data_IF_930614124690
#
_entry.id   IF_930614124690
#
_cell.length_a   1.000
_cell.length_b   1.000
_cell.length_c   1.000
_cell.angle_alpha   90.00
_cell.angle_beta   90.00
_cell.angle_gamma   90.00
#
_symmetry.space_group_name_H-M   'P 1'
#
loop_
_entity.id
_entity.type
_entity.pdbx_description
1 polymer ?
#
# COMPACT_ATOMS: atom_id res chain seq x y z
N UNK A 1 -31.48 -15.50 24.65
CA UNK A 1 -31.04 -15.04 23.08
C UNK A 1 -31.14 -13.66 23.09
N UNK A 2 -29.98 -13.13 23.35
CA UNK A 2 -29.35 -12.15 23.42
C UNK A 2 -28.19 -11.76 22.07
N UNK A 3 -28.30 -10.96 20.99
CA UNK A 3 -27.37 -10.41 20.22
C UNK A 3 -27.26 -9.20 20.58
N UNK A 4 -26.21 -9.06 21.17
CA UNK A 4 -25.38 -8.01 21.64
C UNK A 4 -24.95 -7.59 19.98
N UNK A 5 -25.41 -6.65 19.64
CA UNK A 5 -25.11 -5.70 18.29
C UNK A 5 -23.96 -5.32 18.61
N UNK A 6 -22.96 -5.52 18.00
CA UNK A 6 -21.91 -5.00 18.64
C UNK A 6 -21.74 -3.72 17.62
N UNK A 7 -21.30 -2.46 18.11
CA UNK A 7 -21.68 -1.25 17.34
C UNK A 7 -20.49 -1.20 16.38
N UNK A 8 -20.55 -1.04 15.44
CA UNK A 8 -19.08 -1.15 14.39
C UNK A 8 -17.75 -0.50 14.80
N UNK A 9 -16.96 -0.97 15.05
CA UNK A 9 -15.98 -0.63 15.53
C UNK A 9 -15.32 0.77 14.78
N UNK A 10 -14.98 1.84 15.45
CA UNK A 10 -14.94 3.29 14.93
C UNK A 10 -14.17 3.49 13.60
N UNK A 11 -14.43 3.83 12.66
CA UNK A 11 -13.98 3.81 11.93
C UNK A 11 -12.76 5.16 11.72
N UNK A 12 -11.58 5.56 11.16
CA UNK A 12 -10.81 6.63 11.36
C UNK A 12 -11.38 7.64 10.39
N UNK A 13 -11.46 8.82 11.06
CA UNK A 13 -11.53 9.94 10.75
C UNK A 13 -10.90 10.24 9.24
N UNK A 14 -11.57 10.78 8.37
CA UNK A 14 -11.16 11.58 6.38
C UNK A 14 -9.78 12.27 6.92
N UNK A 15 -9.51 12.92 7.87
CA UNK A 15 -8.51 13.83 8.73
C UNK A 15 -7.16 13.09 8.68
N UNK A 16 -7.09 11.92 9.66
CA UNK A 16 -6.31 11.17 9.95
C UNK A 16 -5.69 10.16 8.91
N UNK A 17 -7.07 9.66 7.87
CA UNK A 17 -6.23 9.44 6.91
C UNK A 17 -5.19 9.82 5.79
N UNK A 18 -5.93 11.37 5.72
CA UNK A 18 -4.77 12.45 5.11
C UNK A 18 -3.54 12.42 6.05
N UNK A 19 -3.85 12.98 6.62
CA UNK A 19 -2.43 12.98 7.62
C UNK A 19 -1.83 11.68 7.71
N UNK A 20 -2.40 10.15 8.03
CA UNK A 20 -1.15 9.07 7.85
C UNK A 20 -0.89 9.42 6.06
N UNK A 21 -1.28 9.22 4.99
CA UNK A 21 -0.88 9.38 3.88
C UNK A 21 0.76 10.43 3.25
N UNK A 22 0.11 11.11 3.97
CA UNK A 22 1.34 12.69 3.85
C UNK A 22 2.01 12.32 4.65
N UNK A 23 2.19 11.95 5.77
CA UNK A 23 3.39 11.60 6.88
C UNK A 23 4.14 10.78 6.07
N UNK A 24 3.59 10.00 5.92
CA UNK A 24 4.15 8.04 5.24
C UNK A 24 4.82 8.56 3.94
N UNK A 25 4.57 9.33 2.54
CA UNK A 25 4.83 9.30 1.50
C UNK A 25 6.03 10.26 1.41
N UNK A 26 5.53 11.44 2.73
CA UNK A 26 7.23 12.38 2.53
C UNK A 26 7.92 11.74 3.66
N UNK A 27 7.98 10.78 4.49
CA UNK A 27 9.05 9.96 5.30
C UNK A 27 9.65 8.94 4.33
N UNK A 28 8.41 8.73 3.44
CA UNK A 28 9.15 7.70 2.52
C UNK A 28 9.97 8.18 1.33
N UNK A 29 9.67 9.42 0.72
CA UNK A 29 10.55 10.01 -0.08
C UNK A 29 12.02 10.73 0.54
N UNK A 30 11.84 11.40 1.53
CA UNK A 30 12.86 11.61 2.30
C UNK A 30 13.93 10.59 2.24
N UNK A 31 13.62 9.39 2.80
CA UNK A 31 14.82 7.97 2.63
C UNK A 31 14.83 7.45 1.47
N UNK A 32 14.31 7.35 0.67
CA UNK A 32 14.32 6.73 -0.63
C UNK A 32 15.35 7.54 -1.33
N UNK A 33 15.14 8.70 -1.21
CA UNK A 33 15.69 9.50 -2.15
C UNK A 33 17.31 9.79 -1.79
N UNK A 34 17.86 10.21 -1.36
CA UNK A 34 19.08 9.71 -1.06
C UNK A 34 19.55 8.55 -0.25
N UNK A 35 19.25 7.17 -0.10
CA UNK A 35 19.65 6.53 0.22
C UNK A 35 19.47 5.21 -1.13
N UNK A 36 18.49 5.43 -2.29
CA UNK A 36 18.69 5.45 -3.19
C UNK A 36 19.43 6.11 -4.20
N UNK A 37 19.77 7.34 -4.12
CA UNK A 37 20.86 7.72 -5.10
C UNK A 37 22.05 7.33 -4.43
N UNK A 38 22.34 7.40 -3.48
CA UNK A 38 23.65 6.62 -2.84
C UNK A 38 23.74 4.90 -3.02
N UNK A 39 22.95 4.01 -3.23
CA UNK A 39 23.05 2.49 -3.36
C UNK A 39 23.28 2.11 -4.86
N UNK A 40 22.91 2.97 -5.35
CA UNK A 40 22.44 2.62 -7.23
C UNK A 40 23.49 3.66 -7.76
N UNK A 41 24.16 4.77 -7.24
CA UNK A 41 25.26 5.90 -7.81
C UNK A 41 24.72 6.38 -8.41
N UNK A 42 23.36 7.20 -8.78
CA UNK A 42 22.48 7.60 -9.26
C UNK A 42 22.53 9.42 -8.42
N UNK A 43 22.26 10.39 -9.16
CA UNK A 43 21.94 11.45 -8.83
C UNK A 43 20.87 11.44 -8.20
N UNK A 44 20.29 12.39 -7.23
CA UNK A 44 19.37 12.42 -5.84
C UNK A 44 18.10 12.99 -6.69
N UNK A 45 17.92 13.83 -8.10
CA UNK A 45 17.24 14.47 -8.81
C UNK A 45 16.85 12.83 -9.87
N UNK A 46 17.34 12.41 -9.76
CA UNK A 46 17.01 11.06 -10.88
C UNK A 46 16.06 9.91 -10.02
N UNK A 47 16.75 9.75 -8.79
CA UNK A 47 16.38 8.88 -7.71
C UNK A 47 14.62 9.33 -7.15
N UNK A 48 14.74 10.90 -6.92
CA UNK A 48 13.64 11.35 -7.37
C UNK A 48 12.29 11.24 -8.18
N UNK A 49 12.68 11.37 -9.19
CA UNK A 49 11.81 11.41 -10.49
C UNK A 49 11.78 9.74 -10.94
N UNK A 50 12.32 8.85 -10.42
CA UNK A 50 12.30 7.18 -10.16
C UNK A 50 11.00 6.88 -9.10
N UNK A 51 11.57 7.26 -7.92
CA UNK A 51 10.71 7.47 -6.75
C UNK A 51 9.21 7.84 -6.41
N UNK A 52 8.98 9.47 -7.27
CA UNK A 52 8.08 9.72 -8.00
C UNK A 52 7.21 9.56 -8.74
N UNK A 53 7.49 9.44 -10.32
CA UNK A 53 7.30 8.84 -11.17
C UNK A 53 7.14 7.58 -10.84
N UNK A 54 7.17 6.86 -10.25
CA UNK A 54 6.77 5.02 -9.72
C UNK A 54 5.83 5.06 -9.05
N UNK A 55 5.57 5.51 -8.14
CA UNK A 55 4.78 5.67 -7.06
C UNK A 55 3.30 6.38 -8.00
N UNK A 56 2.87 7.17 -8.73
CA UNK A 56 2.56 7.55 -9.63
C UNK A 56 1.46 6.49 -10.39
N UNK A 57 2.46 5.72 -10.95
CA UNK A 57 2.60 5.00 -12.22
C UNK A 57 2.22 3.63 -11.69
N UNK A 58 2.34 3.21 -10.03
CA UNK A 58 1.85 2.17 -9.78
C UNK A 58 0.23 2.58 -9.06
N UNK A 59 0.28 4.00 -8.63
CA UNK A 59 -1.36 4.07 -7.78
C UNK A 59 -2.38 4.25 -9.48
N UNK A 60 -2.00 4.65 -10.29
CA UNK A 60 -2.61 4.47 -11.40
C UNK A 60 -2.73 3.16 -12.24
N UNK A 61 -2.11 1.90 -11.98
CA UNK A 61 -2.00 0.87 -12.52
C UNK A 61 -2.53 0.10 -11.10
N UNK A 62 -2.81 0.30 -10.24
CA UNK A 62 -2.88 -0.25 -9.31
C UNK A 62 -5.23 0.12 -9.87
N UNK A 63 -5.23 1.53 -10.26
CA UNK A 63 -6.65 1.30 -10.27
C UNK A 63 -7.22 1.15 -11.61
N UNK A 64 -6.11 0.87 -12.55
CA UNK A 64 -6.31 0.11 -14.42
C UNK A 64 -6.92 -1.39 -13.85
N UNK A 65 -5.58 -2.27 -13.08
CA UNK A 65 -5.37 -3.26 -13.00
C UNK A 65 -7.09 -4.10 -12.19
N UNK A 66 -7.54 -2.92 -11.30
CA UNK A 66 -8.19 -3.93 -10.56
C UNK A 66 -9.52 -3.57 -10.95
N UNK A 67 -9.79 -2.55 -11.54
CA UNK A 67 -11.15 -2.22 -12.77
C UNK A 67 -10.94 -3.44 -13.75
N UNK A 68 -10.12 -3.87 -14.23
CA UNK A 68 -9.73 -4.62 -15.49
C UNK A 68 -10.31 -6.04 -15.07
N UNK A 69 -9.32 -6.57 -13.95
CA UNK A 69 -9.78 -7.70 -13.24
C UNK A 69 -10.87 -8.20 -12.68
N UNK A 70 -11.66 -7.39 -12.33
CA UNK A 70 -12.99 -6.98 -11.99
C UNK A 70 -13.93 -7.25 -12.75
N UNK A 71 -13.80 -6.90 -13.48
CA UNK A 71 -14.94 -6.89 -15.00
C UNK A 71 -13.87 -8.07 -16.03
N UNK A 72 -13.44 -8.81 -15.88
CA UNK A 72 -12.84 -10.25 -16.53
C UNK A 72 -13.54 -11.32 -15.35
N UNK A 73 -13.06 -10.85 -13.81
CA UNK A 73 -13.64 -12.15 -12.93
C UNK A 73 -15.39 -12.21 -13.15
N UNK A 74 -15.54 -11.43 -12.80
CA UNK A 74 -17.57 -10.66 -13.36
C UNK A 74 -17.81 -11.88 -14.32
N UNK A 75 -16.87 -11.44 -15.72
CA UNK A 75 -17.59 -11.78 -16.94
C UNK A 75 -17.26 -13.61 -16.80
N UNK A 76 -16.21 -14.09 -15.92
CA UNK A 76 -15.65 -15.49 -16.33
C UNK A 76 -16.61 -16.21 -15.42
N UNK A 77 -16.65 -15.54 -14.12
CA UNK A 77 -17.26 -16.60 -12.90
C UNK A 77 -18.46 -16.28 -12.75
N UNK A 78 -19.54 -14.98 -13.08
CA UNK A 78 -20.45 -14.43 -12.34
C UNK A 78 -20.85 -14.90 -10.77
N UNK A 79 -19.21 -13.96 -10.39
CA UNK A 79 -19.22 -13.60 -9.16
C UNK A 79 -17.88 -12.66 -8.78
N UNK A 80 -18.45 -12.02 -7.48
CA UNK A 80 -16.62 -11.46 -7.02
C UNK A 80 -16.03 -12.25 -6.23
N UNK A 81 -16.57 -13.46 -5.81
CA UNK A 81 -15.72 -14.24 -4.66
C UNK A 81 -13.92 -14.27 -4.88
N UNK A 82 -13.45 -13.81 -4.90
CA UNK A 82 -12.27 -14.39 -5.11
C UNK A 82 -11.92 -15.32 -3.81
N UNK A 83 -11.53 -16.76 -4.62
CA UNK A 83 -11.03 -17.77 -4.03
C UNK A 83 -9.05 -17.32 -3.73
N UNK A 84 -8.83 -18.24 -2.76
CA UNK A 84 -7.18 -18.07 -2.16
C UNK A 84 -6.34 -18.02 -3.72
N UNK A 85 -6.66 -19.29 -4.55
CA UNK A 85 -6.11 -19.52 -6.03
C UNK A 85 -5.95 -17.96 -6.65
N UNK A 86 -7.22 -17.51 -6.81
CA UNK A 86 -7.65 -16.09 -7.41
C UNK A 86 -6.79 -14.88 -7.25
N UNK A 87 -6.95 -14.68 -5.83
CA UNK A 87 -5.82 -13.72 -4.97
C UNK A 87 -4.33 -14.23 -5.53
N UNK A 88 -4.15 -15.33 -5.38
CA UNK A 88 -2.34 -15.46 -5.87
C UNK A 88 -2.30 -15.28 -7.24
N UNK A 89 -3.17 -15.73 -7.95
CA UNK A 89 -2.62 -15.27 -9.75
C UNK A 89 -3.20 -13.57 -9.79
N UNK A 90 -4.36 -13.22 -9.28
CA UNK A 90 -4.11 -11.71 -8.97
C UNK A 90 -2.75 -11.50 -8.74
N UNK A 91 -2.27 -11.31 -7.75
CA UNK A 91 -1.18 -10.48 -6.84
C UNK A 91 0.10 -10.57 -7.95
N UNK A 92 0.10 -12.30 -8.49
CA UNK A 92 1.37 -12.56 -9.37
C UNK A 92 0.71 -11.45 -10.38
N UNK A 93 0.07 -11.30 -11.37
CA UNK A 93 -0.31 -10.74 -12.30
C UNK A 93 0.10 -9.70 -12.17
N UNK A 94 -0.68 -8.98 -11.68
CA UNK A 94 -0.63 -7.21 -11.27
C UNK A 94 0.85 -7.05 -10.98
N UNK A 95 1.71 -7.48 -9.98
CA UNK A 95 3.20 -7.56 -10.44
C UNK A 95 4.02 -7.71 -11.27
N UNK A 96 3.49 -8.49 -12.23
CA UNK A 96 4.25 -8.59 -13.69
C UNK A 96 3.60 -7.65 -14.14
N UNK A 97 2.59 -7.41 -14.36
CA UNK A 97 2.23 -6.49 -15.39
C UNK A 97 2.49 -5.02 -14.95
N UNK A 98 2.91 -4.52 -13.26
CA UNK A 98 2.99 -3.46 -13.19
C UNK A 98 5.09 -3.74 -13.79
N UNK A 99 5.31 -4.87 -13.21
CA UNK A 99 7.36 -4.26 -14.07
C UNK A 99 7.00 -4.53 -15.95
N UNK A 100 6.63 -4.87 -16.56
CA UNK A 100 6.38 -4.53 -17.56
C UNK A 100 6.17 -3.20 -18.19
N UNK A 101 5.70 -2.44 -17.45
CA UNK A 101 5.48 -1.02 -17.85
C UNK A 101 6.27 -0.09 -17.08
N UNK A 102 6.56 -0.20 -15.35
CA UNK A 102 7.91 0.46 -14.94
C UNK A 102 9.18 0.13 -15.81
N UNK A 103 9.68 -1.38 -16.36
CA UNK A 103 11.28 -1.67 -16.34
C UNK A 103 11.43 -0.93 -17.45
N UNK A 104 10.60 -0.79 -18.17
CA UNK A 104 11.14 -0.18 -20.01
C UNK A 104 11.21 1.78 -19.84
N UNK A 105 10.25 1.98 -18.78
CA UNK A 105 10.49 3.55 -18.55
C UNK A 105 11.62 3.62 -18.35
N UNK A 106 12.22 3.02 -16.49
CA UNK A 106 13.32 3.31 -15.72
C UNK A 106 14.40 3.40 -17.03
N UNK A 107 14.71 1.81 -17.44
CA UNK A 107 15.65 1.79 -18.16
C UNK A 107 15.90 2.47 -19.33
N UNK A 108 14.90 3.48 -19.84
CA UNK A 108 15.03 3.73 -21.11
C UNK A 108 16.25 5.21 -20.56
N UNK A 109 14.83 5.75 -18.98
CA UNK A 109 15.54 7.07 -18.37
C UNK A 109 16.91 7.15 -18.28
N UNK A 110 17.16 6.07 -16.99
CA UNK A 110 18.61 6.09 -16.97
C UNK A 110 19.16 5.54 -17.78
N UNK A 111 19.22 4.76 -19.33
CA UNK A 111 19.82 4.40 -19.76
C UNK A 111 20.46 2.92 -19.78
N UNK A 112 20.38 2.49 -19.03
CA UNK A 112 20.41 0.82 -18.25
C UNK A 112 19.76 0.10 -18.77
N UNK A 113 20.47 -1.48 -18.24
CA UNK A 113 20.10 -2.42 -18.99
C UNK A 113 18.54 -3.08 -17.98
N UNK A 114 17.44 -3.82 -19.05
CA UNK A 114 16.47 -4.30 -18.18
C UNK A 114 16.51 -4.71 -16.50
N UNK A 115 17.68 -5.90 -16.43
CA UNK A 115 17.89 -6.41 -15.39
C UNK A 115 18.04 -5.75 -13.97
N UNK A 116 19.27 -4.34 -14.68
CA UNK A 116 19.33 -3.32 -13.50
C UNK A 116 18.42 -2.70 -13.37
N UNK A 117 17.40 -2.12 -14.04
CA UNK A 117 16.26 -1.47 -13.58
C UNK A 117 15.24 -2.34 -13.38
N UNK A 118 15.44 -3.92 -13.36
CA UNK A 118 14.60 -5.09 -12.71
C UNK A 118 15.11 -4.53 -10.65
N UNK A 119 16.10 -4.72 -10.92
CA UNK A 119 17.14 -4.58 -9.47
C UNK A 119 16.75 -3.22 -8.82
N UNK A 120 16.51 -2.22 -9.27
CA UNK A 120 16.15 -1.01 -8.77
C UNK A 120 15.00 -0.99 -8.63
N UNK A 121 13.86 -1.41 -9.26
CA UNK A 121 12.86 -1.57 -9.17
C UNK A 121 12.14 -2.41 -8.22
N UNK A 122 12.83 -3.83 -7.75
CA UNK A 122 12.20 -5.01 -6.93
C UNK A 122 12.97 -3.81 -5.19
N UNK A 123 13.77 -3.14 -5.69
CA UNK A 123 15.02 -2.70 -4.08
C UNK A 123 14.04 -1.82 -3.38
N UNK A 124 13.13 -0.93 -4.18
CA UNK A 124 12.12 0.04 -4.15
C UNK A 124 11.31 -0.53 -3.56
N UNK A 125 10.59 -1.67 -4.23
CA UNK A 125 9.18 -2.62 -3.90
C UNK A 125 9.40 -3.01 -2.47
N UNK A 126 10.63 -3.71 -2.38
CA UNK A 126 11.16 -4.23 -1.32
C UNK A 126 10.78 -3.10 -0.04
N UNK A 127 11.72 -2.32 0.24
CA UNK A 127 11.61 -0.92 0.35
C UNK A 127 10.71 -0.46 1.11
N UNK A 128 9.46 -0.26 0.25
CA UNK A 128 8.28 0.23 0.56
C UNK A 128 7.69 -0.54 1.41
N UNK A 129 7.80 -2.48 1.36
CA UNK A 129 6.65 -3.21 1.78
C UNK A 129 7.80 -3.25 3.07
N UNK A 130 8.79 -3.43 3.65
CA UNK A 130 9.11 -3.23 4.87
C UNK A 130 9.37 -2.02 5.64
N UNK A 131 9.19 -0.68 5.23
CA UNK A 131 8.76 0.28 5.68
C UNK A 131 7.48 0.77 5.76
N UNK A 132 6.37 0.24 4.99
CA UNK A 132 5.24 0.51 4.98
C UNK A 132 4.88 -0.49 6.76
N UNK A 133 5.06 -2.22 6.56
CA UNK A 133 4.61 -2.38 7.82
C UNK A 133 5.59 -1.86 9.21
N UNK A 134 7.02 -1.18 9.46
CA UNK A 134 6.81 -0.62 10.25
C UNK A 134 6.16 0.71 10.86
N UNK A 135 6.04 1.71 9.66
CA UNK A 135 5.12 2.96 9.76
C UNK A 135 4.52 2.61 10.17
N UNK A 136 3.15 1.79 9.65
CA UNK A 136 1.91 1.63 10.43
C UNK A 136 2.18 0.91 11.62
N UNK A 137 2.95 0.43 12.30
CA UNK A 137 3.03 -0.19 13.60
C UNK A 137 3.21 1.49 14.23
N UNK A 138 4.64 2.24 13.95
CA UNK A 138 5.04 3.17 14.45
C UNK A 138 3.40 4.27 14.39
N UNK A 139 2.64 4.36 13.31
CA UNK A 139 1.56 5.37 13.37
C UNK A 139 0.84 5.08 14.27
N UNK A 140 0.36 3.80 14.65
CA UNK A 140 -0.76 3.22 15.10
C UNK A 140 -0.61 3.39 16.66
N UNK A 141 0.73 3.52 17.10
CA UNK A 141 1.27 3.92 18.63
C UNK A 141 1.55 5.33 18.68
N UNK A 142 1.37 6.38 17.90
CA UNK A 142 1.58 7.69 17.68
C UNK A 142 0.06 8.29 18.16
N UNK A 143 -0.46 7.68 17.06
CA UNK A 143 -1.87 7.91 16.74
C UNK A 143 -3.02 6.74 17.20
N UNK A 144 -3.31 6.18 18.38
CA UNK A 144 -4.22 5.00 18.69
C UNK A 144 -5.35 5.52 18.64
N UNK A 145 -6.45 4.42 17.70
CA UNK A 145 -7.44 4.63 17.52
C UNK A 145 -8.26 4.53 19.16
N UNK A 146 -9.31 5.23 19.20
CA UNK A 146 -9.66 5.66 20.24
C UNK A 146 -10.91 4.34 20.65
N UNK A 147 -10.22 2.98 21.33
CA UNK A 147 -11.12 2.31 21.97
C UNK A 147 -12.52 2.46 22.61
N UNK A 148 -13.69 2.37 22.20
CA UNK A 148 -14.58 2.39 22.42
C UNK A 148 -14.72 2.23 24.10
N UNK A 149 -14.69 3.45 24.73
CA UNK A 149 -15.08 3.48 26.36
C UNK A 149 -16.02 2.68 26.42
N UNK A 150 -16.39 1.63 26.72
CA UNK A 150 -17.74 1.24 27.59
C UNK A 150 -18.26 1.81 28.52
N UNK A 151 -19.36 2.72 28.47
CA UNK A 151 -19.91 3.37 29.77
C UNK A 151 -19.83 2.63 30.88
N UNK A 152 -19.79 3.37 32.15
CA UNK A 152 -19.69 3.13 32.98
C UNK A 152 -21.22 2.55 33.32
N UNK A 153 -22.22 2.95 33.15
CA UNK A 153 -23.60 2.26 33.02
C UNK A 153 -24.52 1.32 32.41
N UNK A 154 -23.01 0.41 32.02
CA UNK A 154 -23.28 -0.65 31.36
C UNK A 154 -23.07 -2.16 32.50
N UNK A 155 -22.30 -1.61 33.14
CA UNK A 155 -22.03 -2.67 34.46
C UNK A 155 -23.21 -2.80 35.03
N UNK A 156 -23.53 -4.64 35.04
CA UNK A 156 -25.11 -4.92 35.79
C UNK A 156 -24.51 -4.51 37.12
N UNK A 157 -25.60 -3.54 37.94
CA UNK A 157 -25.00 -3.78 39.17
C UNK A 157 -25.62 -4.75 39.87
N UNK A 158 -24.54 -5.33 40.44
CA UNK A 158 -24.71 -6.65 41.22
C UNK A 158 -26.08 -6.53 42.45
N UNK A 159 -27.00 -6.74 41.90
CA UNK A 159 -28.26 -6.89 43.25
C UNK A 159 -27.67 -8.16 44.26
N UNK A 160 -27.02 -7.20 45.57
CA UNK A 160 -27.27 -8.45 46.74
C UNK A 160 -28.47 -8.68 47.35
#
# INVERSE_FOLDING_TARGET
MSTLDSAPAPLRSPSDRVRHALLFECVALALVIPVGAYLFGLHTEDMGFIGVGSAITATAWNYIYNLGFDHALRRLTGSARKSVGVRVLHTLLFEAGLQVVLLPAIAWYLRVSIPQAFSMSFSLALFYLVYAFFFNIAYDWVFPVAATRVPPSALPIASE
#
